data_IF_507740741648
#
_entry.id   IF_507740741648
#
_cell.length_a   1.000
_cell.length_b   1.000
_cell.length_c   1.000
_cell.angle_alpha   90.00
_cell.angle_beta   90.00
_cell.angle_gamma   90.00
#
_symmetry.space_group_name_H-M   'P 1'
#
loop_
_entity.id
_entity.type
_entity.pdbx_description
1 polymer ?
#
# COMPACT_ATOMS: atom_id res chain seq x y z
N UNK A 1 -16.79 -2.06 5.00
CA UNK A 1 -16.28 -2.73 3.78
C UNK A 1 -17.71 -3.51 3.63
N UNK A 2 -18.04 -4.26 4.62
CA UNK A 2 -19.45 -4.79 4.39
C UNK A 2 -20.83 -3.56 3.96
N UNK A 3 -20.81 -2.39 4.02
CA UNK A 3 -22.21 -1.40 4.05
C UNK A 3 -21.57 -1.22 2.40
N UNK A 4 -20.67 -1.28 2.23
CA UNK A 4 -19.97 -0.82 0.47
C UNK A 4 -20.41 -2.45 -0.47
N UNK A 5 -20.11 -3.41 0.26
CA UNK A 5 -20.06 -4.44 -0.68
C UNK A 5 -21.79 -4.92 -0.94
N UNK A 6 -22.06 -4.91 0.35
CA UNK A 6 -23.90 -4.85 0.09
C UNK A 6 -24.72 -3.80 -1.25
N UNK A 7 -23.96 -2.76 -1.09
CA UNK A 7 -24.86 -1.75 -1.96
C UNK A 7 -24.21 -2.10 -3.23
N UNK A 8 -23.07 -2.14 -3.25
CA UNK A 8 -22.32 -2.50 -4.70
C UNK A 8 -22.88 -3.97 -5.61
N UNK A 9 -23.71 -5.30 -4.73
CA UNK A 9 -24.09 -6.40 -5.11
C UNK A 9 -25.54 -6.29 -5.20
N UNK A 10 -26.33 -5.36 -4.14
CA UNK A 10 -27.79 -5.38 -4.19
C UNK A 10 -28.05 -3.93 -5.40
N UNK A 11 -27.59 -2.82 -5.35
CA UNK A 11 -27.91 -1.60 -5.77
C UNK A 11 -27.43 -1.68 -7.13
N UNK A 12 -25.56 -1.90 -6.53
CA UNK A 12 -25.08 -1.39 -8.09
C UNK A 12 -23.86 -0.98 -7.75
N UNK A 13 -22.27 -1.50 -8.38
CA UNK A 13 -21.02 -0.84 -7.79
C UNK A 13 -20.76 0.85 -7.36
N UNK A 14 -21.75 1.61 -8.27
CA UNK A 14 -21.79 2.76 -8.45
C UNK A 14 -22.21 3.29 -7.40
N UNK A 15 -22.88 2.62 -6.15
CA UNK A 15 -23.20 3.56 -5.41
C UNK A 15 -22.11 2.54 -4.14
N UNK A 16 -22.05 1.66 -4.13
CA UNK A 16 -20.71 0.70 -3.29
C UNK A 16 -19.22 1.80 -3.49
N UNK A 17 -18.81 2.37 -4.67
CA UNK A 17 -17.69 3.28 -4.88
C UNK A 17 -18.23 4.08 -3.81
N UNK A 18 -18.90 5.06 -4.64
CA UNK A 18 -19.87 5.85 -3.93
C UNK A 18 -19.83 6.69 -1.97
N UNK A 19 -20.14 5.48 -1.75
CA UNK A 19 -20.29 5.25 -0.15
C UNK A 19 -18.94 4.78 0.69
N UNK A 20 -17.95 4.35 -0.09
CA UNK A 20 -16.88 4.24 0.31
C UNK A 20 -16.37 5.74 0.18
N UNK A 21 -15.89 6.98 -0.88
CA UNK A 21 -15.68 7.90 -0.75
C UNK A 21 -16.66 9.03 0.02
N UNK A 22 -16.98 8.58 0.62
CA UNK A 22 -17.95 9.64 1.47
C UNK A 22 -17.00 8.96 2.80
N UNK A 23 -17.02 7.58 3.26
CA UNK A 23 -15.98 7.60 4.23
C UNK A 23 -14.86 8.10 4.19
N UNK A 24 -14.05 7.66 3.52
CA UNK A 24 -12.76 8.39 2.85
C UNK A 24 -12.89 9.97 3.48
N UNK A 25 -13.77 10.80 3.30
CA UNK A 25 -13.85 12.21 3.70
C UNK A 25 -14.23 12.55 4.90
N UNK A 26 -14.56 11.53 5.67
CA UNK A 26 -15.01 11.65 7.15
C UNK A 26 -13.90 11.65 7.37
N UNK A 27 -12.85 10.34 6.97
CA UNK A 27 -11.32 10.27 7.72
C UNK A 27 -10.39 11.52 7.15
N UNK A 28 -10.55 11.78 6.42
CA UNK A 28 -9.89 13.43 5.76
C UNK A 28 -10.66 14.45 6.78
N UNK A 29 -11.74 14.52 7.28
CA UNK A 29 -12.05 15.59 7.94
C UNK A 29 -11.25 15.54 9.54
N UNK A 30 -11.84 14.31 9.79
CA UNK A 30 -11.21 14.00 11.50
C UNK A 30 -9.41 14.00 11.29
N UNK A 31 -8.83 13.50 10.12
CA UNK A 31 -7.33 14.07 10.64
C UNK A 31 -7.14 15.95 10.37
N UNK A 32 -7.83 16.34 9.56
CA UNK A 32 -8.18 17.92 9.34
C UNK A 32 -8.10 18.52 11.13
N UNK A 33 -9.43 18.43 11.39
CA UNK A 33 -9.43 18.21 12.48
C UNK A 33 -8.75 18.24 14.09
N UNK A 34 -7.83 17.07 13.92
CA UNK A 34 -6.87 16.66 14.50
C UNK A 34 -5.35 17.34 14.55
N UNK A 35 -5.16 18.05 13.52
CA UNK A 35 -3.72 18.46 12.85
C UNK A 35 -2.95 19.16 13.92
N UNK A 36 -3.89 19.76 15.01
CA UNK A 36 -3.24 20.26 15.91
C UNK A 36 -1.94 19.43 16.53
N UNK A 37 -2.78 18.29 17.20
CA UNK A 37 -1.74 17.17 18.04
C UNK A 37 -0.32 17.20 17.45
N UNK A 38 -0.12 17.24 16.03
CA UNK A 38 1.27 17.21 15.60
C UNK A 38 2.38 18.57 15.99
N UNK A 39 1.51 19.32 16.61
CA UNK A 39 2.43 20.89 17.08
C UNK A 39 3.66 21.22 15.51
N UNK A 40 4.57 21.42 15.33
CA UNK A 40 5.67 21.65 14.63
C UNK A 40 5.86 20.65 13.77
N UNK A 41 5.64 19.47 14.22
CA UNK A 41 6.37 17.82 13.75
C UNK A 41 5.94 17.97 11.96
N UNK A 42 6.82 17.86 11.47
CA UNK A 42 6.57 18.09 9.98
C UNK A 42 6.08 19.26 9.12
N UNK A 43 6.37 20.23 9.93
CA UNK A 43 6.08 21.74 9.48
C UNK A 43 7.33 21.69 8.24
N UNK A 44 8.17 22.11 7.17
CA UNK A 44 9.01 21.96 6.33
C UNK A 44 9.98 23.24 7.35
N UNK A 45 11.41 22.32 7.32
CA UNK A 45 11.97 23.44 8.17
C UNK A 45 12.33 24.39 8.02
N UNK A 46 12.57 25.69 8.34
CA UNK A 46 12.06 26.95 8.07
C UNK A 46 13.55 27.42 7.93
N UNK A 47 14.07 28.10 7.25
CA UNK A 47 15.83 28.19 6.29
C UNK A 47 16.08 29.30 7.20
N UNK A 48 16.26 29.24 8.38
CA UNK A 48 16.92 30.11 9.13
C UNK A 48 18.11 30.04 8.95
N UNK A 49 18.80 31.44 8.31
CA UNK A 49 19.83 31.97 7.50
C UNK A 49 20.63 31.73 8.44
N UNK A 50 21.89 31.46 8.01
CA UNK A 50 23.47 31.42 8.42
C UNK A 50 23.25 31.16 9.98
N UNK A 51 23.04 29.83 10.62
CA UNK A 51 24.48 29.27 11.17
C UNK A 51 25.42 28.40 10.02
N UNK A 52 26.70 28.57 10.21
CA UNK A 52 27.84 28.10 9.52
C UNK A 52 27.79 27.11 10.25
N UNK A 53 26.82 25.61 10.51
CA UNK A 53 26.95 24.31 10.42
C UNK A 53 28.42 23.81 9.74
N UNK A 54 29.76 24.46 10.91
CA UNK A 54 30.90 23.30 10.70
C UNK A 54 30.07 21.96 10.32
N UNK A 55 30.23 21.38 8.96
CA UNK A 55 29.79 20.04 8.57
C UNK A 55 30.19 19.22 8.92
N UNK A 56 29.14 18.70 9.96
CA UNK A 56 29.63 17.89 11.34
C UNK A 56 30.23 16.52 10.54
N UNK A 57 31.21 15.83 11.28
CA UNK A 57 32.09 14.95 10.11
C UNK A 57 31.56 13.74 10.26
N UNK A 58 29.70 13.54 10.57
CA UNK A 58 29.02 12.24 10.51
C UNK A 58 28.01 13.01 9.94
N UNK A 59 27.45 14.23 8.56
CA UNK A 59 26.67 13.99 7.74
C UNK A 59 27.34 13.20 6.26
N UNK A 60 25.95 11.62 6.23
CA UNK A 60 26.27 11.60 5.34
C UNK A 60 26.50 11.58 3.81
N UNK A 61 27.15 10.98 3.23
CA UNK A 61 27.85 11.55 1.99
C UNK A 61 26.85 11.16 0.79
N UNK A 62 26.51 12.44 0.09
CA UNK A 62 25.43 12.71 -0.91
C UNK A 62 25.72 11.81 -2.17
N UNK A 63 25.15 10.73 -2.38
CA UNK A 63 25.15 9.66 -3.60
C UNK A 63 24.27 10.42 -4.48
N UNK A 64 25.15 11.24 -5.47
CA UNK A 64 23.94 11.75 -6.47
C UNK A 64 23.69 10.77 -7.86
N UNK A 65 22.75 10.68 -8.13
CA UNK A 65 22.17 9.85 -9.30
C UNK A 65 23.11 9.80 -10.80
N UNK A 66 23.43 9.11 -11.30
CA UNK A 66 24.56 8.91 -12.74
C UNK A 66 23.46 8.96 -13.09
N UNK A 67 23.20 9.18 -14.52
CA UNK A 67 22.60 9.05 -15.83
C UNK A 67 21.98 8.28 -16.18
N UNK A 68 22.69 7.09 -16.21
CA UNK A 68 22.33 5.85 -16.03
C UNK A 68 21.22 5.24 -15.37
N UNK A 69 21.51 5.91 -13.82
CA UNK A 69 20.97 5.21 -13.17
C UNK A 69 19.70 6.00 -13.02
N UNK A 70 19.11 7.54 -13.57
CA UNK A 70 18.24 8.35 -14.21
C UNK A 70 16.99 7.87 -15.26
N UNK A 71 18.33 7.13 -16.13
CA UNK A 71 17.45 6.53 -17.26
C UNK A 71 16.44 5.30 -17.02
N UNK A 72 17.61 4.37 -15.77
CA UNK A 72 16.84 2.95 -15.24
C UNK A 72 15.53 3.24 -14.55
N UNK A 73 15.28 4.36 -13.67
CA UNK A 73 14.05 4.87 -12.56
C UNK A 73 13.39 5.36 -14.19
N UNK A 74 13.63 5.93 -15.18
CA UNK A 74 12.72 6.46 -16.09
C UNK A 74 11.85 5.56 -16.32
N UNK A 75 13.06 4.54 -17.13
CA UNK A 75 12.10 3.17 -18.00
C UNK A 75 11.09 2.56 -16.83
N UNK A 76 11.49 2.35 -15.70
CA UNK A 76 10.98 1.02 -14.85
C UNK A 76 9.73 2.14 -14.50
N UNK A 77 9.28 3.34 -13.90
CA UNK A 77 8.39 4.13 -13.74
C UNK A 77 7.62 4.17 -14.99
N UNK A 78 8.03 4.23 -15.98
CA UNK A 78 7.35 4.61 -17.24
C UNK A 78 6.60 3.08 -17.51
N UNK A 79 7.22 2.01 -17.39
CA UNK A 79 7.18 0.51 -17.70
C UNK A 79 5.97 -0.08 -16.90
N UNK A 80 6.39 0.24 -15.17
CA UNK A 80 5.54 0.10 -14.06
C UNK A 80 3.45 0.82 -14.64
N UNK A 81 4.01 2.34 -14.87
CA UNK A 81 2.80 2.58 -14.61
C UNK A 81 2.10 2.69 -15.94
N UNK A 82 2.92 2.30 -17.00
CA UNK A 82 1.79 1.47 -18.71
C UNK A 82 1.07 0.51 -18.05
N UNK A 83 2.08 -0.19 -17.29
CA UNK A 83 1.61 -1.43 -16.97
C UNK A 83 0.12 -1.76 -16.13
N UNK A 84 0.16 -0.95 -15.31
CA UNK A 84 -0.96 -0.47 -14.09
C UNK A 84 -2.25 0.45 -15.25
N UNK A 85 -2.28 0.75 -16.21
CA UNK A 85 -2.51 1.54 -16.63
C UNK A 85 -3.67 0.80 -17.80
N UNK A 86 -2.75 -0.49 -18.70
CA UNK A 86 -3.39 -0.85 -19.29
C UNK A 86 -4.11 -1.89 -19.66
N UNK A 87 -4.13 -2.37 -18.55
CA UNK A 87 -5.02 -3.60 -17.74
C UNK A 87 -6.74 -3.21 -18.13
N UNK A 88 -6.92 -1.62 -17.55
CA UNK A 88 -8.27 -0.98 -17.78
C UNK A 88 -8.34 -0.91 -18.98
N UNK A 89 -7.22 -0.13 -19.28
CA UNK A 89 -7.78 0.27 -20.90
C UNK A 89 -8.17 -0.47 -21.76
N UNK A 90 -7.59 -1.62 -21.70
CA UNK A 90 -7.45 -2.93 -22.72
C UNK A 90 -8.93 -3.68 -22.62
N UNK A 91 -9.29 -4.23 -21.34
CA UNK A 91 -10.32 -4.34 -20.79
C UNK A 91 -11.97 -3.62 -21.39
N UNK A 92 -11.37 -1.99 -21.29
CA UNK A 92 -12.48 -1.38 -21.70
C UNK A 92 -12.94 -1.10 -22.84
N UNK A 93 -11.57 -1.25 -23.78
CA UNK A 93 -11.66 -0.98 -24.98
C UNK A 93 -11.80 -2.40 -25.91
N UNK A 94 -12.20 -3.38 -25.36
CA UNK A 94 -12.77 -4.60 -26.22
C UNK A 94 -11.03 -4.86 -26.77
N UNK A 95 -10.13 -4.72 -26.03
CA UNK A 95 -8.76 -5.18 -27.31
C UNK A 95 -8.59 -4.17 -28.19
N UNK A 96 -8.72 -3.23 -28.61
CA UNK A 96 -8.57 -1.94 -29.62
C UNK A 96 -7.35 -1.14 -29.11
N UNK A 97 -6.83 -1.01 -27.69
CA UNK A 97 -5.90 -0.22 -27.15
C UNK A 97 -5.30 -1.12 -26.50
N UNK A 98 -4.62 -2.08 -26.95
CA UNK A 98 -3.32 -2.69 -25.97
C UNK A 98 -1.99 -2.13 -26.49
N UNK A 99 -1.25 -1.36 -25.24
CA UNK A 99 -0.06 -1.21 -25.15
C UNK A 99 1.21 -2.19 -25.09
N UNK A 100 0.56 -3.59 -24.42
CA UNK A 100 1.59 -4.71 -24.92
C UNK A 100 0.94 -5.92 -25.51
N UNK A 101 0.44 -5.63 -26.65
CA UNK A 101 0.08 -6.48 -28.06
C UNK A 101 1.63 -7.38 -28.50
N UNK A 102 2.46 -7.53 -27.78
CA UNK A 102 3.46 -7.64 -28.32
C UNK A 102 3.91 -9.51 -27.97
N UNK A 103 4.59 -10.28 -27.99
CA UNK A 103 4.98 -11.93 -27.27
C UNK A 103 6.21 -11.64 -27.40
N UNK A 104 6.94 -11.24 -25.93
CA UNK A 104 8.07 -11.52 -25.80
C UNK A 104 8.41 -12.54 -24.88
N UNK A 105 9.58 -13.55 -25.52
CA UNK A 105 9.50 -14.88 -24.69
C UNK A 105 8.55 -15.66 -24.14
N UNK A 106 7.63 -16.20 -25.18
CA UNK A 106 6.50 -17.07 -25.16
C UNK A 106 5.52 -16.36 -24.04
N UNK A 107 6.14 -15.24 -23.49
CA UNK A 107 4.74 -14.84 -22.28
C UNK A 107 4.18 -13.84 -23.42
N UNK A 108 2.63 -13.54 -22.42
CA UNK A 108 2.14 -11.84 -22.97
C UNK A 108 3.26 -10.60 -22.68
N UNK A 109 2.90 -9.74 -23.31
CA UNK A 109 4.19 -8.59 -23.40
C UNK A 109 3.80 -7.82 -22.00
N UNK A 110 2.52 -7.61 -21.39
CA UNK A 110 1.93 -7.12 -20.34
C UNK A 110 3.30 -7.61 -19.08
N UNK A 111 2.80 -9.80 -19.73
CA UNK A 111 3.98 -9.86 -18.32
C UNK A 111 5.50 -9.65 -18.22
N UNK A 112 5.74 -9.51 -19.33
CA UNK A 112 7.26 -9.39 -19.93
C UNK A 112 7.75 -7.37 -19.49
N UNK A 113 6.75 -6.81 -19.91
CA UNK A 113 6.86 -5.91 -19.01
C UNK A 113 6.86 -5.33 -17.83
N UNK A 114 5.92 -5.88 -16.99
CA UNK A 114 6.15 -5.69 -15.42
C UNK A 114 7.28 -6.48 -14.74
N UNK A 115 7.96 -7.74 -15.74
CA UNK A 115 8.86 -8.14 -14.72
C UNK A 115 10.12 -7.80 -15.24
N UNK A 116 9.78 -7.04 -16.40
CA UNK A 116 11.27 -6.30 -16.96
C UNK A 116 11.02 -5.02 -15.77
N UNK A 117 10.43 -4.42 -15.50
CA UNK A 117 10.32 -3.13 -14.52
C UNK A 117 10.80 -3.55 -13.15
N UNK A 118 10.52 -4.59 -12.87
CA UNK A 118 10.41 -5.29 -11.46
C UNK A 118 12.20 -5.54 -11.70
N UNK A 119 12.61 -6.13 -12.38
CA UNK A 119 14.18 -6.73 -12.63
C UNK A 119 15.31 -5.31 -12.69
N UNK A 120 14.51 -4.33 -13.53
CA UNK A 120 15.40 -2.84 -13.30
C UNK A 120 14.90 -2.46 -12.27
N UNK A 121 14.27 -2.40 -11.38
CA UNK A 121 14.25 -1.65 -10.04
C UNK A 121 14.71 -2.40 -9.01
N UNK A 122 14.92 -4.10 -8.82
CA UNK A 122 15.61 -4.56 -8.07
C UNK A 122 17.46 -4.08 -8.17
N UNK A 123 17.43 -4.04 -9.71
CA UNK A 123 18.86 -3.96 -9.81
C UNK A 123 19.42 -2.79 -9.90
N UNK A 124 18.60 -1.45 -9.73
CA UNK A 124 18.76 -0.25 -9.19
C UNK A 124 19.31 -0.48 -7.86
N UNK A 125 17.97 -1.03 -6.97
CA UNK A 125 18.78 -0.97 -5.46
C UNK A 125 19.45 -1.62 -4.83
N UNK A 126 20.11 -3.02 -5.97
CA UNK A 126 21.38 -3.64 -5.44
C UNK A 126 22.92 -2.69 -5.93
N UNK A 127 22.69 -2.20 -6.70
CA UNK A 127 23.59 -1.49 -7.50
C UNK A 127 24.19 -0.07 -6.32
N UNK A 128 22.78 1.16 -5.95
CA UNK A 128 22.79 1.97 -5.07
C UNK A 128 23.02 1.56 -3.53
N UNK A 129 22.88 0.37 -3.52
CA UNK A 129 22.54 0.35 -1.57
C UNK A 129 23.73 0.30 -0.84
N UNK A 130 25.19 -0.83 -1.60
CA UNK A 130 26.42 -0.41 -1.47
C UNK A 130 27.14 0.77 -1.42
N UNK A 131 26.34 1.68 -1.76
CA UNK A 131 27.72 3.02 -2.36
C UNK A 131 26.84 3.87 -0.87
N UNK A 132 26.25 3.85 -0.01
CA UNK A 132 25.60 4.57 0.80
C UNK A 132 26.71 4.21 2.29
N UNK A 133 26.81 4.82 3.62
CA UNK A 133 27.47 4.95 4.26
C UNK A 133 26.90 3.69 5.32
N UNK A 134 27.72 3.16 6.31
CA UNK A 134 27.72 1.55 6.81
C UNK A 134 26.22 2.00 7.35
N UNK A 135 25.70 3.16 8.35
CA UNK A 135 25.02 3.64 9.59
C UNK A 135 23.57 3.88 8.40
N UNK A 136 23.62 4.36 7.27
CA UNK A 136 22.48 4.64 6.18
C UNK A 136 21.71 3.40 5.59
N UNK A 137 23.08 2.53 5.24
CA UNK A 137 23.09 1.51 4.55
C UNK A 137 21.90 0.58 5.54
N UNK A 138 22.50 -0.05 6.35
CA UNK A 138 21.77 -0.79 7.73
C UNK A 138 20.13 -0.28 7.89
N UNK A 139 19.99 1.35 7.75
CA UNK A 139 19.02 1.82 7.69
C UNK A 139 17.73 1.26 6.66
N UNK A 140 18.34 1.32 5.77
CA UNK A 140 17.96 1.02 4.34
C UNK A 140 17.41 -0.47 4.13
N UNK A 141 18.22 -1.12 4.58
CA UNK A 141 18.36 -2.34 4.63
C UNK A 141 17.11 -3.06 5.52
N UNK A 142 17.02 -2.38 6.37
CA UNK A 142 15.75 -2.57 7.43
C UNK A 142 14.30 -2.11 6.54
N UNK A 143 14.41 -1.29 5.91
CA UNK A 143 13.35 -0.62 5.45
C UNK A 143 12.91 -1.53 4.32
N UNK A 144 13.88 -2.40 3.52
CA UNK A 144 13.58 -3.30 2.82
C UNK A 144 12.98 -4.11 3.23
N UNK A 145 13.62 -5.12 4.07
CA UNK A 145 13.12 -6.14 4.69
C UNK A 145 12.16 -6.25 4.91
N UNK A 146 11.09 -4.63 6.04
CA UNK A 146 9.73 -4.46 6.20
C UNK A 146 8.71 -4.48 4.60
N UNK A 147 9.77 -3.68 3.77
CA UNK A 147 8.92 -3.70 2.62
C UNK A 147 9.13 -4.76 1.70
N UNK A 148 9.59 -6.16 1.79
CA UNK A 148 9.50 -6.95 1.33
C UNK A 148 8.71 -7.73 2.06
N UNK A 149 8.37 -7.85 3.07
CA UNK A 149 7.31 -8.62 4.17
C UNK A 149 5.64 -8.18 3.76
N UNK A 150 5.83 -6.88 3.69
CA UNK A 150 4.62 -5.92 2.97
C UNK A 150 3.93 -6.06 1.60
N UNK A 151 5.01 -6.71 1.13
CA UNK A 151 4.46 -7.06 -0.58
C UNK A 151 3.72 -8.23 -0.18
N UNK A 152 3.89 -9.14 0.82
CA UNK A 152 3.26 -10.50 0.45
C UNK A 152 2.02 -10.28 1.52
N UNK A 153 1.81 -9.63 2.74
CA UNK A 153 1.50 -8.96 3.40
C UNK A 153 -0.42 -8.34 2.74
N UNK A 154 0.54 -7.44 1.64
CA UNK A 154 -0.68 -6.76 0.66
C UNK A 154 -1.22 -8.32 -0.37
N UNK A 155 -0.51 -9.02 -0.51
CA UNK A 155 -0.57 -9.94 -1.57
C UNK A 155 -1.78 -10.96 -1.23
N UNK A 156 -1.67 -11.22 -0.13
CA UNK A 156 -2.53 -11.90 0.57
C UNK A 156 -3.72 -10.75 1.30
N UNK A 157 -3.68 -9.90 1.49
CA UNK A 157 -4.57 -9.05 2.02
C UNK A 157 -5.91 -8.58 0.51
N UNK A 158 -5.24 -8.08 -0.41
CA UNK A 158 -6.07 -8.19 -1.55
C UNK A 158 -6.60 -9.10 -2.24
N UNK A 159 -6.76 -10.44 -1.84
CA UNK A 159 -7.30 -11.11 -2.22
C UNK A 159 -8.69 -11.61 -1.46
N UNK A 160 -8.48 -11.15 -0.44
CA UNK A 160 -10.24 -10.64 0.48
C UNK A 160 -11.44 -10.36 -0.59
N UNK A 161 -11.44 -8.88 -1.49
CA UNK A 161 -12.52 -8.72 -2.06
C UNK A 161 -12.69 -9.58 -3.26
N UNK A 162 -11.24 -10.44 -3.87
CA UNK A 162 -10.96 -10.96 -4.70
C UNK A 162 -11.80 -12.47 -5.04
N UNK A 163 -10.51 -13.57 -4.63
CA UNK A 163 -10.45 -14.90 -4.66
C UNK A 163 -11.42 -15.06 -3.75
N UNK A 164 -11.12 -15.08 -2.17
CA UNK A 164 -11.55 -15.29 -1.26
C UNK A 164 -13.46 -14.73 -1.21
N UNK A 165 -13.93 -13.61 -1.80
CA UNK A 165 -15.09 -13.80 -1.64
C UNK A 165 -15.58 -14.34 -3.19
N UNK A 166 -15.53 -14.81 -4.41
CA UNK A 166 -16.10 -16.27 -5.22
C UNK A 166 -15.56 -17.23 -4.38
N UNK A 167 -14.86 -17.78 -3.32
CA UNK A 167 -14.29 -18.75 -3.01
C UNK A 167 -15.68 -19.35 -2.06
N UNK A 168 -15.91 -18.05 -1.32
CA UNK A 168 -17.06 -17.86 -0.21
C UNK A 168 -18.69 -18.14 -0.93
N UNK A 169 -18.52 -17.90 -1.79
CA UNK A 169 -19.88 -18.11 -3.04
C UNK A 169 -19.95 -19.20 -3.16
N UNK A 170 -19.29 -19.95 -3.90
CA UNK A 170 -18.71 -21.24 -4.66
C UNK A 170 -18.91 -22.68 -3.32
N UNK A 171 -18.29 -22.46 -2.78
CA UNK A 171 -17.52 -23.66 -1.66
C UNK A 171 -18.18 -23.09 -0.60
N UNK A 172 -18.53 -22.51 0.08
CA UNK A 172 -18.88 -21.73 1.31
C UNK A 172 -20.26 -21.88 1.72
N UNK A 173 -21.10 -22.82 2.07
CA UNK A 173 -22.29 -23.08 2.56
C UNK A 173 -22.68 -21.94 4.00
N UNK A 174 -23.51 -20.67 2.70
CA UNK A 174 -23.98 -19.73 3.74
C UNK A 174 -25.63 -19.74 4.23
N UNK A 175 -26.10 -20.82 3.89
CA UNK A 175 -27.14 -21.26 4.65
C UNK A 175 -27.06 -22.00 6.23
N UNK A 176 -26.75 -20.56 6.85
CA UNK A 176 -26.62 -21.41 8.49
C UNK A 176 -28.07 -21.70 9.34
N UNK A 177 -28.25 -23.01 10.00
CA UNK A 177 -29.77 -22.90 10.26
C UNK A 177 -29.18 -23.66 11.71
N UNK A 178 -29.79 -23.04 12.98
CA UNK A 178 -29.93 -23.34 14.64
C UNK A 178 -28.56 -23.25 15.11
N UNK A 179 -27.62 -24.35 15.56
CA UNK A 179 -26.69 -23.93 16.40
C UNK A 179 -25.47 -23.39 15.62
N UNK A 180 -25.25 -23.86 14.41
CA UNK A 180 -24.64 -23.22 13.83
C UNK A 180 -24.17 -22.02 12.86
N UNK A 181 -25.88 -21.43 12.81
CA UNK A 181 -25.43 -19.92 12.97
C UNK A 181 -25.47 -18.97 14.36
N UNK A 182 -25.84 -19.42 15.46
CA UNK A 182 -25.66 -19.16 16.94
C UNK A 182 -23.95 -19.19 16.55
N UNK A 183 -23.39 -20.19 16.60
CA UNK A 183 -21.70 -20.46 16.85
C UNK A 183 -21.32 -19.50 15.69
N UNK A 184 -21.67 -19.05 14.91
CA UNK A 184 -20.93 -18.00 13.54
C UNK A 184 -21.06 -16.67 13.88
N UNK A 185 -22.39 -16.32 14.59
CA UNK A 185 -22.59 -14.90 15.55
C UNK A 185 -21.69 -14.56 16.65
N UNK A 186 -21.46 -15.77 17.16
CA UNK A 186 -20.21 -15.19 18.10
C UNK A 186 -18.81 -15.41 17.85
N UNK A 187 -18.44 -16.59 17.18
CA UNK A 187 -17.51 -16.50 16.04
C UNK A 187 -17.13 -14.91 15.44
N UNK A 188 -17.87 -14.22 15.08
CA UNK A 188 -18.05 -13.05 14.02
C UNK A 188 -17.66 -12.10 15.27
N UNK A 189 -18.44 -12.10 16.50
CA UNK A 189 -18.37 -11.05 16.94
C UNK A 189 -17.33 -10.87 17.64
N UNK A 190 -16.95 -12.10 18.38
CA UNK A 190 -15.09 -12.12 19.15
C UNK A 190 -14.24 -11.72 18.19
N UNK A 191 -14.63 -12.11 16.84
CA UNK A 191 -13.04 -11.72 15.72
C UNK A 191 -13.04 -9.91 15.86
N UNK A 192 -14.39 -9.42 15.79
CA UNK A 192 -14.53 -7.78 16.03
C UNK A 192 -14.24 -6.88 17.39
N UNK A 193 -14.90 -8.11 18.46
CA UNK A 193 -14.95 -6.92 19.59
C UNK A 193 -13.12 -7.33 20.54
N UNK A 194 -12.47 -8.46 20.79
CA UNK A 194 -11.40 -8.90 21.51
C UNK A 194 -10.08 -7.62 20.25
N UNK A 195 -9.92 -7.58 18.81
CA UNK A 195 -8.90 -6.95 18.35
C UNK A 195 -9.27 -5.01 18.66
N UNK A 196 -10.21 -5.04 18.92
CA UNK A 196 -10.89 -3.52 19.08
C UNK A 196 -10.58 -3.33 20.61
N UNK A 197 -10.88 -4.00 21.33
CA UNK A 197 -10.36 -4.12 22.95
C UNK A 197 -9.06 -4.32 23.51
N UNK A 198 -8.59 -4.76 22.46
CA UNK A 198 -6.76 -4.92 22.40
C UNK A 198 -6.30 -3.30 21.94
N UNK A 199 -6.82 -2.85 20.77
CA UNK A 199 -6.53 -1.50 20.42
C UNK A 199 -6.63 -0.53 21.35
N UNK A 200 -8.16 -0.79 21.71
CA UNK A 200 -8.66 0.39 22.96
C UNK A 200 -7.55 0.25 24.27
N UNK A 201 -7.37 -0.39 24.75
CA UNK A 201 -6.20 -0.99 25.68
C UNK A 201 -5.21 -0.60 25.78
N UNK A 202 -4.26 -0.80 24.44
CA UNK A 202 -2.83 0.05 23.97
C UNK A 202 -3.01 1.58 24.16
N UNK A 203 -3.80 1.99 23.38
CA UNK A 203 -4.20 3.57 23.03
C UNK A 203 -4.40 4.24 24.53
N UNK A 204 -4.97 3.60 25.50
CA UNK A 204 -5.37 4.06 26.83
C UNK A 204 -4.04 3.91 27.70
N UNK A 205 -3.24 2.95 27.74
CA UNK A 205 -1.68 2.79 27.95
C UNK A 205 -1.17 3.26 27.63
N UNK A 206 -0.87 4.16 25.90
CA UNK A 206 -0.12 5.39 25.39
C UNK A 206 -0.38 6.41 26.11
N UNK A 207 -1.51 6.44 26.09
CA UNK A 207 -2.42 8.10 26.68
C UNK A 207 -1.91 8.53 28.02
N UNK A 208 -2.04 7.48 28.69
CA UNK A 208 -1.74 7.63 30.10
C UNK A 208 0.15 7.56 30.02
N UNK A 209 1.02 7.25 29.15
CA UNK A 209 2.52 7.66 28.90
C UNK A 209 2.85 9.11 28.34
N UNK A 210 1.95 9.87 27.37
CA UNK A 210 1.77 11.10 27.03
C UNK A 210 1.73 12.04 27.78
N UNK A 211 0.54 11.64 28.11
CA UNK A 211 0.11 13.16 29.28
C UNK A 211 0.23 12.51 30.60
N UNK A 212 1.05 11.64 31.15
CA UNK A 212 1.70 11.70 32.60
C UNK A 212 3.13 12.41 32.35
#
# INVERSE_FOLDING_TARGET
ILLCGYLGEKIGWRWGFGLAGIFMFFGLLQFWLAQNIFGDIGKKPIKTEAVSETHSADEPKLNPFTNIQLTLIGVASVLGLAWILNDPVSKISEGAYNLFDFQMFGTSGSNAAIITALLLFVLLLVIRIPRYDKITRDRMLAVMFFAFITIFFWAIFEQAPSSLTIFAKDYTQRILEGNAADIFKVVNSLMTIIPLGIITWVLILLFNKTFA
#
